data_IF_077096074482
#
_entry.id   IF_077096074482
#
_cell.length_a   1.000
_cell.length_b   1.000
_cell.length_c   1.000
_cell.angle_alpha   90.00
_cell.angle_beta   90.00
_cell.angle_gamma   90.00
#
_symmetry.space_group_name_H-M   'P 1'
#
loop_
_entity.id
_entity.type
_entity.pdbx_description
1 polymer ?
#
# COMPACT_ATOMS: atom_id res chain seq x y z
N UNK A 1 16.50 15.26 26.06
CA UNK A 1 16.04 14.60 27.27
C UNK A 1 14.83 15.09 28.36
N UNK A 2 14.26 13.63 28.53
CA UNK A 2 12.51 13.49 28.87
C UNK A 2 11.73 14.44 27.87
N UNK A 3 11.07 13.06 27.75
CA UNK A 3 9.59 13.02 26.52
C UNK A 3 8.29 12.67 27.65
N UNK A 4 7.68 13.53 27.69
CA UNK A 4 6.47 13.96 28.54
C UNK A 4 5.34 13.19 27.60
N UNK A 5 4.78 12.26 27.80
CA UNK A 5 3.59 11.47 27.17
C UNK A 5 2.10 11.69 27.53
N UNK A 6 1.49 12.05 27.45
CA UNK A 6 0.49 12.13 28.45
C UNK A 6 -1.06 11.52 27.56
N UNK A 7 -1.03 10.44 28.18
CA UNK A 7 -2.31 10.00 27.34
C UNK A 7 -3.72 10.09 27.83
N UNK A 8 -4.17 10.83 26.89
CA UNK A 8 -5.62 10.91 26.83
C UNK A 8 -6.32 9.95 26.18
N UNK A 9 -6.83 9.00 26.70
CA UNK A 9 -7.74 7.72 25.88
C UNK A 9 -9.37 8.37 26.31
N UNK A 10 -9.40 8.92 25.47
CA UNK A 10 -11.55 9.18 25.29
C UNK A 10 -12.09 8.11 24.50
N UNK A 11 -12.50 7.01 25.21
CA UNK A 11 -13.32 5.69 24.89
C UNK A 11 -14.68 6.53 24.45
N UNK A 12 -15.32 7.41 24.14
CA UNK A 12 -16.52 7.63 24.37
C UNK A 12 -16.99 7.42 22.54
N UNK A 13 -16.21 7.44 21.93
CA UNK A 13 -16.40 7.53 20.23
C UNK A 13 -15.63 6.62 19.52
N UNK A 14 -16.15 5.53 18.68
CA UNK A 14 -15.36 4.43 18.22
C UNK A 14 -14.32 5.00 16.96
N UNK A 15 -13.57 6.60 17.36
CA UNK A 15 -12.67 6.86 16.47
C UNK A 15 -11.29 6.49 16.59
N UNK A 16 -10.66 5.54 15.86
CA UNK A 16 -9.07 5.53 16.22
C UNK A 16 -8.76 6.45 15.72
N UNK A 17 -8.07 7.89 16.39
CA UNK A 17 -7.54 8.66 15.89
C UNK A 17 -5.76 8.27 15.66
N UNK A 18 -5.31 8.49 14.60
CA UNK A 18 -4.00 8.54 14.23
C UNK A 18 -3.39 10.30 14.62
N UNK A 19 -3.03 10.28 15.57
CA UNK A 19 -2.22 11.63 16.60
C UNK A 19 -0.95 11.34 15.74
N UNK A 20 -0.98 12.37 14.20
CA UNK A 20 0.05 12.75 14.42
C UNK A 20 0.49 13.87 14.78
N UNK A 21 1.63 13.97 15.51
CA UNK A 21 2.20 15.19 15.67
C UNK A 21 3.65 15.49 15.35
N UNK A 22 3.65 16.51 14.10
CA UNK A 22 4.85 17.07 13.33
C UNK A 22 5.29 17.64 14.43
N UNK A 23 6.03 17.24 15.37
CA UNK A 23 6.99 18.06 16.26
C UNK A 23 7.98 18.98 15.57
N UNK A 24 8.01 18.76 14.22
CA UNK A 24 9.01 19.90 13.30
C UNK A 24 8.80 19.42 11.93
N UNK A 25 8.41 19.59 11.37
CA UNK A 25 7.96 19.41 9.47
C UNK A 25 9.33 20.42 9.34
N UNK A 26 10.59 19.95 8.68
CA UNK A 26 11.58 20.76 8.17
C UNK A 26 10.94 21.38 7.13
N UNK A 27 10.87 22.68 6.69
CA UNK A 27 11.06 23.88 5.74
C UNK A 27 10.48 23.36 4.18
N UNK A 28 10.74 21.96 3.92
CA UNK A 28 10.40 21.75 2.70
C UNK A 28 9.94 20.10 2.41
N UNK A 29 9.19 20.36 3.86
CA UNK A 29 7.85 18.78 3.77
C UNK A 29 6.58 19.27 3.86
N UNK A 30 6.03 19.47 2.47
CA UNK A 30 4.56 19.95 1.98
C UNK A 30 3.03 19.48 2.33
N UNK A 31 3.33 17.60 2.65
CA UNK A 31 2.43 17.34 3.20
C UNK A 31 2.36 16.50 4.25
N UNK A 32 0.94 16.96 5.24
CA UNK A 32 0.17 16.25 6.31
C UNK A 32 -0.93 15.08 5.54
N UNK A 33 -0.79 13.74 5.58
CA UNK A 33 -1.26 13.01 5.82
C UNK A 33 -2.11 12.82 6.43
N UNK A 34 -3.66 13.30 6.29
CA UNK A 34 -5.16 13.05 7.41
C UNK A 34 -6.10 11.79 6.53
N UNK A 35 -5.11 10.41 6.79
CA UNK A 35 -6.28 9.34 6.29
C UNK A 35 -7.24 9.44 7.36
N UNK A 36 -8.78 9.64 7.46
CA UNK A 36 -9.81 9.81 8.07
C UNK A 36 -10.17 8.48 7.77
N UNK A 37 -9.86 7.34 8.72
CA UNK A 37 -10.34 6.13 8.79
C UNK A 37 -11.84 5.92 9.58
N UNK A 38 -12.46 7.02 9.00
CA UNK A 38 -14.22 6.64 9.43
C UNK A 38 -14.40 4.99 9.23
N UNK A 39 -14.70 4.68 10.78
CA UNK A 39 -15.57 3.37 11.00
C UNK A 39 -17.15 3.66 11.39
N UNK A 40 -17.77 3.55 10.98
CA UNK A 40 -19.26 3.94 11.40
C UNK A 40 -19.30 3.03 12.66
N UNK A 41 -19.83 3.28 13.67
CA UNK A 41 -19.66 2.60 14.69
C UNK A 41 -21.10 1.49 14.36
N UNK A 42 -20.95 0.13 14.70
CA UNK A 42 -21.92 -0.73 14.38
C UNK A 42 -23.22 -0.25 15.53
N UNK A 43 -24.06 0.20 14.08
CA UNK A 43 -25.84 0.54 14.94
C UNK A 43 -26.13 -0.53 15.51
N UNK A 44 -26.45 -0.19 16.46
CA UNK A 44 -27.60 -0.43 17.53
C UNK A 44 -28.61 0.72 17.10
N UNK A 45 -29.36 0.11 16.40
CA UNK A 45 -30.65 1.19 16.11
C UNK A 45 -30.69 1.63 14.81
N UNK A 46 -31.79 1.80 14.16
CA UNK A 46 -31.85 2.27 12.45
C UNK A 46 -31.11 3.66 12.01
N UNK A 47 -30.92 4.67 13.55
CA UNK A 47 -30.58 6.12 13.05
C UNK A 47 -29.05 6.17 12.35
N UNK A 48 -27.97 5.59 12.93
CA UNK A 48 -26.62 5.84 12.00
C UNK A 48 -26.45 5.67 10.63
N UNK A 49 -27.77 5.41 10.29
CA UNK A 49 -27.59 5.36 8.43
C UNK A 49 -28.00 6.89 8.03
N UNK A 50 -27.93 7.94 8.86
CA UNK A 50 -28.56 9.13 8.32
C UNK A 50 -27.74 10.51 8.78
N UNK A 51 -26.98 10.06 9.67
CA UNK A 51 -26.15 11.14 10.07
C UNK A 51 -25.19 12.10 9.17
N UNK A 52 -25.54 13.79 9.32
CA UNK A 52 -24.85 14.33 8.27
C UNK A 52 -23.49 14.12 8.62
N UNK A 53 -22.79 13.39 7.68
CA UNK A 53 -21.23 13.00 7.09
C UNK A 53 -20.54 14.25 8.06
N UNK A 54 -20.35 12.77 8.89
CA UNK A 54 -19.25 13.74 10.56
C UNK A 54 -17.67 14.32 9.47
N UNK A 55 -17.29 13.26 8.18
CA UNK A 55 -16.41 13.47 7.53
C UNK A 55 -15.97 15.19 7.15
N UNK A 56 -17.53 15.86 7.19
CA UNK A 56 -17.09 17.35 6.41
C UNK A 56 -16.47 18.04 7.83
N UNK A 57 -17.23 18.10 8.91
CA UNK A 57 -16.58 18.29 10.24
C UNK A 57 -14.84 18.04 10.56
N UNK A 58 -14.86 16.80 10.66
CA UNK A 58 -13.08 16.56 10.68
C UNK A 58 -12.60 17.13 9.89
N UNK A 59 -12.78 17.30 8.41
CA UNK A 59 -12.19 18.18 6.83
C UNK A 59 -12.01 19.51 7.47
N UNK A 60 -12.91 19.94 8.02
CA UNK A 60 -12.90 21.80 8.20
C UNK A 60 -12.28 21.73 9.56
N UNK A 61 -11.84 20.58 10.74
CA UNK A 61 -11.20 20.86 11.89
C UNK A 61 -9.78 20.89 11.38
N UNK A 62 -9.18 19.60 10.50
CA UNK A 62 -7.90 19.63 9.81
C UNK A 62 -7.53 20.75 8.97
N UNK A 63 -8.73 21.72 8.27
CA UNK A 63 -7.80 22.58 7.40
C UNK A 63 -7.84 23.97 8.59
N UNK A 64 -9.00 24.20 9.56
CA UNK A 64 -8.30 24.61 10.20
C UNK A 64 -7.19 24.78 11.46
N UNK A 65 -7.10 23.60 11.66
CA UNK A 65 -5.85 23.02 12.45
C UNK A 65 -4.68 23.33 11.40
N UNK A 66 -4.42 23.10 10.29
CA UNK A 66 -3.71 23.35 8.98
C UNK A 66 -3.52 25.03 9.09
N UNK A 67 -3.94 25.70 8.39
CA UNK A 67 -4.43 27.08 8.77
C UNK A 67 -3.80 27.85 10.43
N UNK A 68 -3.67 27.30 11.21
CA UNK A 68 -3.58 27.76 12.69
C UNK A 68 -1.71 27.06 12.97
N UNK A 69 -1.49 26.52 11.72
CA UNK A 69 -0.40 26.27 12.15
C UNK A 69 1.01 26.65 11.02
N UNK A 70 0.12 27.59 10.21
CA UNK A 70 0.55 27.97 8.80
C UNK A 70 0.88 27.78 7.72
N UNK A 71 -0.07 26.45 7.43
CA UNK A 71 -0.08 25.61 6.40
C UNK A 71 -1.19 26.36 5.93
N UNK A 72 -1.38 25.28 4.38
CA UNK A 72 -2.80 25.56 3.68
C UNK A 72 -2.73 24.41 3.09
N UNK A 73 -4.32 23.26 2.98
CA UNK A 73 -4.19 22.25 2.20
C UNK A 73 -4.39 23.12 0.73
N UNK A 74 -4.15 22.23 -0.22
CA UNK A 74 -4.47 21.93 -1.45
C UNK A 74 -5.44 20.94 -1.75
N UNK A 75 -6.22 21.80 -2.08
CA UNK A 75 -7.32 20.85 -3.05
C UNK A 75 -7.38 19.56 -4.07
N UNK A 76 -6.67 20.48 -4.73
CA UNK A 76 -5.78 19.28 -5.96
C UNK A 76 -5.12 18.45 -5.96
N UNK A 77 -4.17 17.99 -4.71
CA UNK A 77 -4.02 17.04 -4.37
C UNK A 77 -4.86 16.43 -3.26
N UNK A 78 -5.65 16.55 -2.90
CA UNK A 78 -6.77 15.91 -1.67
C UNK A 78 -7.73 14.77 -2.61
N UNK A 79 -7.87 13.76 -2.50
CA UNK A 79 -8.75 12.69 -3.00
C UNK A 79 -9.59 12.50 -2.42
N UNK A 80 -10.85 11.90 -2.40
CA UNK A 80 -11.88 10.86 -1.62
C UNK A 80 -11.24 9.90 -1.87
N UNK A 81 -11.38 8.66 -1.43
CA UNK A 81 -11.17 7.13 -1.57
C UNK A 81 -12.34 6.92 -0.33
N UNK A 82 -13.34 5.89 -1.31
CA UNK A 82 -14.97 5.60 -0.30
C UNK A 82 -14.42 4.25 -0.41
N UNK A 83 -14.30 3.66 0.84
CA UNK A 83 -13.90 2.12 1.13
C UNK A 83 -15.26 1.54 1.82
N UNK A 84 -16.03 0.35 1.69
CA UNK A 84 -17.29 0.44 2.10
C UNK A 84 -17.53 -1.23 1.85
N UNK A 85 -17.89 -1.40 2.99
CA UNK A 85 -17.73 -3.47 2.71
C UNK A 85 -19.83 -3.68 2.76
N UNK A 86 -20.62 -2.57 3.20
CA UNK A 86 -22.07 -2.71 3.15
C UNK A 86 -22.37 -3.13 1.76
N UNK A 87 -23.25 -4.13 1.70
CA UNK A 87 -23.98 -5.10 0.60
C UNK A 87 -24.81 -4.32 -0.30
N UNK A 88 -25.53 -3.50 0.88
CA UNK A 88 -26.16 -2.61 0.08
C UNK A 88 -26.54 -0.93 0.29
N UNK A 89 -26.13 -0.40 -0.40
CA UNK A 89 -25.93 0.74 -0.35
C UNK A 89 -26.71 2.62 -0.37
N UNK A 90 -27.68 2.40 0.78
CA UNK A 90 -28.64 3.59 1.04
C UNK A 90 -28.48 4.91 0.44
N UNK A 91 -27.34 5.25 0.80
CA UNK A 91 -26.94 6.44 1.21
C UNK A 91 -25.86 6.96 0.16
N UNK A 92 -26.18 7.91 -0.45
CA UNK A 92 -25.14 8.86 -1.36
C UNK A 92 -24.37 9.97 -0.07
N UNK A 93 -23.22 9.45 -0.01
CA UNK A 93 -22.58 10.41 0.82
C UNK A 93 -21.96 11.81 0.22
N UNK A 94 -22.16 12.86 1.11
CA UNK A 94 -22.33 14.23 1.11
C UNK A 94 -20.57 14.35 0.24
N UNK A 95 -21.04 15.60 -0.91
CA UNK A 95 -19.57 15.68 -1.28
C UNK A 95 -18.51 16.28 -0.48
N UNK A 96 -17.59 16.06 -0.27
CA UNK A 96 -16.81 16.56 1.12
C UNK A 96 -15.68 17.95 0.18
N UNK A 97 -15.76 18.88 1.30
CA UNK A 97 -15.26 20.29 0.70
C UNK A 97 -13.76 20.33 1.54
N UNK A 98 -12.95 20.95 0.78
CA UNK A 98 -11.68 21.30 1.88
C UNK A 98 -11.62 22.61 1.22
N UNK A 99 -11.71 24.02 2.48
CA UNK A 99 -12.14 25.43 2.08
C UNK A 99 -13.52 25.48 1.69
N UNK A 100 -13.53 25.85 0.21
CA UNK A 100 -14.42 26.26 -0.71
C UNK A 100 -13.72 25.57 -1.97
N UNK A 101 -13.64 24.17 -1.97
CA UNK A 101 -13.21 23.59 -3.19
C UNK A 101 -13.71 21.84 -2.62
N UNK A 102 -14.28 21.53 -3.77
CA UNK A 102 -14.76 20.06 -3.71
C UNK A 102 -13.77 19.32 -3.95
N UNK A 103 -13.70 18.26 -3.35
CA UNK A 103 -12.53 17.36 -3.34
C UNK A 103 -13.26 16.30 -4.29
N UNK A 104 -12.30 15.90 -5.41
CA UNK A 104 -12.46 14.64 -5.91
C UNK A 104 -13.37 13.38 -5.53
N UNK A 105 -13.94 12.48 -5.68
CA UNK A 105 -13.80 10.89 -5.61
C UNK A 105 -13.61 10.48 -6.54
N UNK A 106 -12.28 9.78 -5.89
CA UNK A 106 -11.76 8.78 -6.62
C UNK A 106 -11.45 7.16 -6.69
N UNK A 107 -11.80 6.24 -7.59
CA UNK A 107 -11.87 4.63 -7.37
C UNK A 107 -10.90 4.07 -6.82
N UNK A 108 -9.66 4.57 -7.42
CA UNK A 108 -8.09 4.57 -6.50
C UNK A 108 -7.42 5.71 -6.46
N UNK A 109 -6.26 5.45 -5.29
CA UNK A 109 -5.49 6.61 -4.83
C UNK A 109 -3.67 5.77 -4.64
N UNK A 110 -3.35 6.52 -6.05
CA UNK A 110 -1.73 6.22 -5.59
C UNK A 110 -0.94 6.77 -4.51
N UNK A 111 -0.16 6.30 -4.16
CA UNK A 111 0.60 6.87 -2.79
C UNK A 111 1.65 6.08 -2.20
N UNK A 112 3.29 7.13 -2.39
CA UNK A 112 3.78 6.36 -2.31
C UNK A 112 4.57 5.24 -3.48
N UNK A 113 3.85 4.87 -4.83
CA UNK A 113 3.81 4.18 -5.30
C UNK A 113 3.07 2.83 -5.18
N UNK A 114 1.98 3.19 -4.37
CA UNK A 114 1.36 2.28 -3.77
C UNK A 114 0.00 2.40 -4.57
N UNK A 115 -0.74 1.63 -5.11
CA UNK A 115 -2.53 2.56 -5.79
C UNK A 115 -3.26 1.53 -4.60
N UNK A 116 -3.95 2.22 -3.63
CA UNK A 116 -5.25 1.24 -2.86
C UNK A 116 -6.45 1.56 -3.89
N UNK A 117 -7.14 0.79 -4.07
CA UNK A 117 -8.47 0.85 -4.38
C UNK A 117 -9.65 0.85 -3.25
N UNK A 118 -10.57 0.91 -4.03
CA UNK A 118 -11.97 1.47 -3.25
C UNK A 118 -12.62 0.16 -2.58
N UNK A 119 -12.15 -1.29 -3.54
CA UNK A 119 -12.65 -2.73 -3.07
C UNK A 119 -11.05 -2.95 -2.59
N UNK A 120 -10.91 -2.49 -2.19
CA UNK A 120 -9.23 -2.99 -1.73
C UNK A 120 -8.57 -4.02 -2.06
N UNK A 121 -8.83 -4.53 -3.39
CA UNK A 121 -8.01 -4.96 -4.44
C UNK A 121 -7.22 -5.14 -4.42
N UNK A 122 -5.74 -5.52 -4.93
CA UNK A 122 -4.51 -5.65 -5.54
C UNK A 122 -4.44 -5.22 -7.24
N UNK A 123 -5.44 -5.51 -7.77
CA UNK A 123 -5.40 -5.54 -9.12
C UNK A 123 -4.89 -4.57 -9.96
N UNK A 124 -5.26 -3.58 -9.50
CA UNK A 124 -4.84 -2.13 -9.90
C UNK A 124 -3.40 -1.47 -9.91
N UNK A 125 -2.86 -2.25 -8.63
CA UNK A 125 -1.81 -2.05 -8.12
C UNK A 125 -0.56 -3.24 -8.82
N UNK A 126 -0.88 -4.20 -8.93
CA UNK A 126 -0.26 -5.22 -10.00
C UNK A 126 -0.40 -4.77 -11.08
N UNK A 127 -0.95 -4.63 -12.11
CA UNK A 127 -1.52 -3.82 -13.22
C UNK A 127 -0.60 -2.86 -13.24
N UNK A 128 -0.62 -1.79 -12.94
CA UNK A 128 0.60 -0.69 -12.64
C UNK A 128 2.15 -1.03 -12.56
N UNK A 129 2.08 -2.02 -11.79
CA UNK A 129 3.96 -2.87 -11.62
C UNK A 129 4.20 -3.83 -13.13
N UNK A 130 3.23 -4.57 -12.97
CA UNK A 130 3.47 -5.45 -14.06
C UNK A 130 3.66 -4.20 -16.14
N UNK A 131 2.96 -3.50 -16.17
CA UNK A 131 3.21 -2.62 -17.41
C UNK A 131 4.15 -1.69 -16.99
N UNK A 132 4.92 -1.33 -15.64
CA UNK A 132 5.71 -0.39 -15.61
C UNK A 132 7.62 -1.42 -15.66
N UNK A 133 7.17 -2.97 -14.96
CA UNK A 133 8.25 -3.73 -15.01
C UNK A 133 8.35 -4.24 -16.19
N UNK A 134 7.56 -4.56 -17.19
CA UNK A 134 7.19 -5.10 -18.81
C UNK A 134 8.08 -3.69 -19.94
N UNK A 135 7.69 -2.67 -19.36
CA UNK A 135 8.58 -1.36 -20.18
C UNK A 135 10.24 -1.80 -19.94
N UNK A 136 10.73 -2.15 -18.55
CA UNK A 136 12.46 -2.30 -18.30
C UNK A 136 12.73 -3.45 -19.07
N UNK A 137 11.83 -4.27 -19.93
CA UNK A 137 12.68 -5.90 -20.54
C UNK A 137 13.10 -5.29 -21.60
N UNK A 138 12.39 -3.91 -22.67
CA UNK A 138 13.11 -3.55 -23.42
C UNK A 138 14.61 -3.45 -23.37
N UNK A 139 14.96 -2.63 -22.68
CA UNK A 139 16.69 -2.92 -21.67
C UNK A 139 17.36 -4.19 -21.92
N UNK A 140 16.65 -4.97 -21.09
CA UNK A 140 17.53 -6.68 -21.04
C UNK A 140 17.49 -7.11 -22.29
N UNK A 141 16.64 -7.17 -23.20
CA UNK A 141 16.64 -7.33 -24.60
C UNK A 141 17.47 -6.56 -25.74
N UNK A 142 17.78 -5.10 -25.47
CA UNK A 142 18.84 -4.53 -26.39
C UNK A 142 20.09 -4.78 -25.66
N UNK A 143 20.68 -5.09 -24.41
CA UNK A 143 21.87 -5.98 -23.99
C UNK A 143 22.04 -6.92 -24.44
N UNK A 144 21.29 -8.28 -24.47
CA UNK A 144 21.30 -9.21 -25.33
C UNK A 144 21.59 -8.97 -26.55
N UNK A 145 20.94 -8.63 -27.16
CA UNK A 145 21.61 -7.82 -28.92
C UNK A 145 22.89 -7.29 -28.90
N UNK A 146 23.00 -6.49 -28.01
CA UNK A 146 24.77 -5.91 -27.91
C UNK A 146 26.15 -7.20 -27.60
N UNK A 147 25.49 -8.66 -27.32
CA UNK A 147 26.27 -9.44 -27.01
C UNK A 147 26.65 -10.13 -25.69
N UNK A 148 26.10 -9.23 -24.51
CA UNK A 148 26.29 -9.01 -22.99
C UNK A 148 26.00 -10.24 -22.62
N UNK A 149 27.12 -10.89 -21.91
CA UNK A 149 26.87 -12.21 -21.29
C UNK A 149 25.63 -12.29 -20.25
N UNK A 150 25.09 -13.51 -20.30
CA UNK A 150 23.54 -13.59 -19.22
C UNK A 150 24.07 -13.33 -17.89
N UNK A 151 25.15 -13.41 -17.59
CA UNK A 151 25.46 -12.79 -15.92
C UNK A 151 25.22 -11.51 -15.40
N UNK A 152 25.64 -10.78 -16.60
CA UNK A 152 25.72 -9.04 -16.63
C UNK A 152 24.37 -8.87 -16.82
N UNK A 153 23.07 -9.35 -17.58
CA UNK A 153 22.02 -9.06 -17.88
C UNK A 153 20.68 -9.43 -16.87
N UNK A 154 21.11 -10.09 -15.60
CA UNK A 154 20.77 -10.91 -14.20
C UNK A 154 21.18 -9.95 -13.42
N UNK A 155 21.72 -9.18 -13.45
CA UNK A 155 22.18 -8.08 -12.41
C UNK A 155 21.37 -6.36 -13.02
N UNK A 156 21.33 -6.44 -13.83
CA UNK A 156 20.93 -5.11 -14.46
C UNK A 156 19.32 -5.41 -14.19
N UNK A 157 18.67 -7.16 -14.53
CA UNK A 157 17.59 -7.52 -14.19
C UNK A 157 16.67 -7.40 -12.68
N UNK A 158 18.09 -7.82 -12.19
CA UNK A 158 17.46 -7.14 -10.40
C UNK A 158 17.36 -6.08 -9.77
N UNK A 159 18.06 -4.95 -10.55
CA UNK A 159 18.32 -3.29 -10.48
C UNK A 159 17.20 -2.82 -11.11
N UNK A 160 16.74 -2.99 -11.98
CA UNK A 160 15.93 -2.46 -12.83
C UNK A 160 14.80 -3.06 -12.90
N UNK A 161 14.10 -4.40 -13.22
CA UNK A 161 12.89 -4.79 -13.05
C UNK A 161 12.61 -5.44 -11.74
N UNK A 162 13.29 -6.18 -10.87
CA UNK A 162 13.10 -6.63 -9.45
C UNK A 162 12.89 -6.23 -8.57
N UNK A 163 13.53 -4.71 -8.67
CA UNK A 163 13.62 -3.70 -7.48
C UNK A 163 11.65 -3.12 -7.92
N UNK A 164 11.43 -2.90 -8.80
CA UNK A 164 10.12 -2.50 -8.63
C UNK A 164 8.76 -3.53 -8.44
N UNK A 165 9.22 -4.76 -9.07
CA UNK A 165 7.97 -5.96 -8.43
C UNK A 165 8.67 -6.09 -6.73
N UNK A 166 9.55 -5.75 -6.27
CA UNK A 166 9.44 -6.09 -4.78
C UNK A 166 9.51 -4.88 -4.15
N UNK A 167 9.30 -3.83 -4.29
CA UNK A 167 9.87 -2.68 -3.34
C UNK A 167 8.89 -2.49 -2.22
N UNK A 168 6.80 -2.40 -2.46
CA UNK A 168 6.10 -2.70 -1.74
C UNK A 168 5.58 -3.99 -1.74
N UNK A 169 6.24 -5.38 -1.77
CA UNK A 169 5.81 -6.39 -1.73
C UNK A 169 5.03 -6.98 -0.10
N UNK A 170 5.52 -6.29 0.78
CA UNK A 170 5.22 -6.50 2.41
C UNK A 170 3.39 -5.95 2.50
N UNK A 171 2.83 -5.12 1.83
CA UNK A 171 1.39 -4.50 1.95
C UNK A 171 0.56 -5.13 0.88
N UNK A 172 0.95 -5.93 0.01
CA UNK A 172 0.61 -6.81 -0.78
C UNK A 172 0.42 -8.25 -0.27
N UNK A 173 1.32 -8.73 0.40
CA UNK A 173 1.75 -9.82 0.50
C UNK A 173 0.64 -11.21 0.37
N UNK A 174 -0.96 -11.43 0.36
CA UNK A 174 -1.31 -11.84 0.35
C UNK A 174 -2.04 -11.62 -1.18
N UNK A 175 -1.86 -12.02 -2.15
CA UNK A 175 -2.59 -11.94 -3.26
C UNK A 175 -3.18 -13.05 -3.68
N UNK A 176 -4.12 -13.16 -4.80
CA UNK A 176 -4.96 -14.52 -5.30
C UNK A 176 -3.78 -14.70 -6.66
N UNK A 177 -4.43 -15.96 -6.80
CA UNK A 177 -2.91 -16.83 -7.34
C UNK A 177 -2.62 -16.03 -8.95
N UNK A 178 -3.78 -15.62 -9.83
CA UNK A 178 -3.69 -14.95 -10.78
C UNK A 178 -2.76 -14.10 -10.75
N UNK A 179 -3.05 -12.98 -9.97
CA UNK A 179 -1.80 -12.07 -9.26
C UNK A 179 -0.34 -12.44 -9.26
N UNK A 180 -0.20 -13.37 -8.43
CA UNK A 180 0.21 -13.85 -8.09
C UNK A 180 1.72 -14.35 -9.44
N UNK A 181 0.49 -15.39 -10.25
CA UNK A 181 1.51 -15.45 -11.55
C UNK A 181 1.77 -14.23 -12.45
N UNK A 182 0.74 -13.38 -12.59
CA UNK A 182 1.32 -12.22 -13.48
C UNK A 182 2.34 -11.66 -13.02
N UNK A 183 2.59 -11.54 -12.06
CA UNK A 183 4.15 -10.77 -11.06
C UNK A 183 5.09 -12.19 -11.50
N UNK A 184 5.14 -13.08 -11.36
CA UNK A 184 6.10 -14.12 -11.45
C UNK A 184 6.50 -14.21 -13.58
N UNK A 185 5.17 -14.13 -14.14
CA UNK A 185 5.59 -14.08 -15.56
C UNK A 185 6.44 -13.16 -16.43
N UNK A 186 6.64 -11.92 -15.26
CA UNK A 186 7.72 -10.92 -15.51
C UNK A 186 9.21 -11.39 -15.68
N UNK A 187 9.32 -12.23 -14.70
CA UNK A 187 10.39 -12.71 -14.26
C UNK A 187 10.60 -13.65 -15.17
N UNK A 188 9.86 -14.95 -16.01
CA UNK A 188 9.93 -15.63 -16.93
C UNK A 188 10.39 -15.04 -17.65
N UNK A 189 9.79 -13.98 -18.19
CA UNK A 189 9.96 -13.06 -19.89
C UNK A 189 11.40 -12.93 -19.37
N UNK A 190 11.53 -11.96 -18.41
CA UNK A 190 13.26 -11.57 -18.57
C UNK A 190 14.32 -12.66 -18.38
N UNK A 191 13.77 -13.89 -18.04
CA UNK A 191 14.80 -14.91 -17.69
C UNK A 191 14.92 -16.03 -19.60
N UNK A 192 13.77 -15.81 -20.27
CA UNK A 192 13.48 -16.45 -21.48
C UNK A 192 14.43 -15.21 -22.59
N UNK A 193 14.28 -13.97 -22.27
CA UNK A 193 15.34 -13.10 -22.74
C UNK A 193 16.88 -13.81 -23.08
N UNK A 194 17.17 -14.10 -22.11
CA UNK A 194 18.90 -14.86 -21.82
C UNK A 194 18.73 -16.44 -22.22
N UNK A 195 17.89 -16.74 -22.04
CA UNK A 195 18.16 -18.35 -22.28
C UNK A 195 16.35 -18.45 -22.66
N UNK A 196 16.19 -18.72 -24.18
CA UNK A 196 15.12 -19.01 -24.94
C UNK A 196 14.40 -20.43 -24.51
N UNK A 197 15.77 -21.77 -24.66
CA UNK A 197 15.46 -22.92 -24.85
C UNK A 197 15.22 -23.69 -23.29
N UNK A 198 15.49 -22.91 -22.43
CA UNK A 198 15.63 -23.34 -21.46
C UNK A 198 14.16 -23.67 -20.28
N UNK A 199 13.85 -24.51 -19.66
CA UNK A 199 12.54 -24.51 -18.71
C UNK A 199 12.67 -23.64 -17.52
N UNK A 200 11.86 -22.98 -17.28
CA UNK A 200 11.67 -22.13 -15.93
C UNK A 200 12.93 -22.39 -15.01
N UNK A 201 12.64 -23.80 -14.27
CA UNK A 201 13.28 -23.98 -12.86
C UNK A 201 14.62 -23.84 -13.63
N UNK A 202 15.32 -24.47 -14.93
CA UNK A 202 16.88 -24.63 -14.64
C UNK A 202 17.07 -22.96 -15.35
N UNK A 203 15.84 -22.34 -15.82
CA UNK A 203 16.28 -20.85 -15.70
C UNK A 203 16.84 -20.00 -14.57
N UNK A 204 16.25 -20.42 -13.40
CA UNK A 204 16.43 -19.95 -12.00
C UNK A 204 17.82 -20.14 -11.06
N UNK A 205 17.82 -21.89 -11.63
CA UNK A 205 19.05 -22.13 -10.79
C UNK A 205 20.16 -21.78 -11.73
N UNK A 206 20.29 -21.79 -13.24
CA UNK A 206 21.37 -20.91 -14.27
C UNK A 206 21.52 -19.71 -13.29
N UNK A 207 20.31 -18.41 -13.28
CA UNK A 207 20.62 -17.32 -12.63
C UNK A 207 20.68 -17.33 -11.13
N UNK A 208 20.83 -18.35 -10.42
CA UNK A 208 21.18 -18.46 -9.03
C UNK A 208 19.91 -17.64 -8.35
N UNK A 209 19.23 -17.55 -8.85
CA UNK A 209 17.77 -16.70 -7.83
C UNK A 209 16.62 -17.58 -7.59
N UNK A 210 15.67 -16.66 -7.25
CA UNK A 210 14.73 -17.67 -6.34
C UNK A 210 13.33 -17.16 -6.99
N UNK A 211 12.31 -17.80 -6.82
CA UNK A 211 10.87 -16.96 -7.78
C UNK A 211 10.72 -15.90 -6.57
N UNK A 212 9.92 -15.17 -7.76
CA UNK A 212 9.79 -13.78 -7.07
C UNK A 212 8.14 -14.03 -5.68
N UNK A 213 7.54 -14.98 -5.87
CA UNK A 213 6.74 -15.24 -4.64
C UNK A 213 7.33 -15.78 -3.53
N UNK A 214 8.64 -16.81 -3.30
CA UNK A 214 9.50 -16.91 -2.17
C UNK A 214 10.10 -15.49 -1.80
N UNK A 215 11.03 -14.86 -2.72
CA UNK A 215 11.38 -13.42 -2.77
C UNK A 215 10.42 -12.50 -1.37
N UNK A 216 8.99 -12.32 -2.52
CA UNK A 216 8.16 -11.38 -1.62
C UNK A 216 7.69 -12.02 -0.33
N UNK A 217 7.36 -13.28 -0.16
CA UNK A 217 7.17 -14.09 1.32
C UNK A 217 8.44 -13.66 2.50
N UNK A 218 9.48 -14.17 1.87
CA UNK A 218 11.14 -13.47 2.43
C UNK A 218 10.64 -12.15 3.08
N UNK A 219 10.43 -11.12 2.40
CA UNK A 219 10.81 -9.88 2.34
C UNK A 219 9.66 -9.58 3.31
N UNK A 220 8.06 -9.74 3.21
CA UNK A 220 7.33 -9.76 4.18
C UNK A 220 7.30 -10.07 5.30
N UNK A 221 8.02 -11.49 6.05
CA UNK A 221 8.31 -12.12 6.98
C UNK A 221 9.50 -10.92 7.45
N UNK A 222 10.61 -10.82 6.68
CA UNK A 222 11.86 -10.17 7.41
C UNK A 222 11.40 -8.02 7.86
N UNK A 223 9.99 -7.78 7.25
CA UNK A 223 9.34 -6.62 7.01
C UNK A 223 8.38 -6.99 8.81
N UNK A 224 7.62 -7.99 8.77
CA UNK A 224 7.32 -8.24 10.23
C UNK A 224 7.68 -8.42 11.44
N UNK A 225 8.94 -9.08 11.61
CA UNK A 225 10.08 -8.96 12.50
C UNK A 225 10.57 -8.00 13.10
N UNK A 226 10.58 -7.07 11.85
CA UNK A 226 11.17 -5.65 12.13
C UNK A 226 9.97 -4.98 13.12
N UNK A 227 8.80 -5.32 13.09
CA UNK A 227 7.66 -4.62 14.20
C UNK A 227 7.99 -4.43 15.63
N UNK A 228 8.51 -3.37 15.89
CA UNK A 228 8.87 -2.84 17.46
C UNK A 228 7.26 -3.21 18.06
N UNK A 229 7.29 -4.33 19.54
CA UNK A 229 6.24 -4.56 20.78
C UNK A 229 5.46 -3.55 20.76
N UNK A 230 6.11 -2.51 20.63
CA UNK A 230 4.97 -1.00 21.22
C UNK A 230 4.34 -0.25 19.86
N UNK A 231 4.36 -1.44 18.21
CA UNK A 231 3.70 -0.40 17.28
C UNK A 231 2.18 -0.68 17.41
N UNK A 232 1.57 -0.03 16.66
CA UNK A 232 -0.39 -0.31 16.92
C UNK A 232 -0.53 -1.88 16.55
N UNK A 233 0.11 -2.02 15.50
CA UNK A 233 -0.27 -3.30 15.07
C UNK A 233 0.67 -4.64 14.97
N UNK A 234 1.40 -4.71 16.24
CA UNK A 234 1.84 -5.58 16.88
C UNK A 234 0.60 -6.37 17.27
N UNK A 235 -0.27 -6.68 17.74
CA UNK A 235 -1.12 -7.68 18.34
C UNK A 235 -1.82 -8.10 17.24
N UNK A 236 -2.15 -6.86 16.42
CA UNK A 236 -2.55 -8.13 15.34
C UNK A 236 -1.83 -8.94 14.34
N UNK A 237 -0.30 -7.75 14.49
CA UNK A 237 0.47 -9.27 13.25
C UNK A 237 0.91 -10.46 13.69
N UNK A 238 0.95 -10.09 15.31
CA UNK A 238 1.40 -11.52 16.01
C UNK A 238 0.54 -12.49 16.34
N UNK A 239 -0.93 -12.05 16.59
CA UNK A 239 -2.44 -13.37 16.53
C UNK A 239 -2.20 -14.22 15.23
N UNK A 240 -2.08 -12.99 14.43
CA UNK A 240 -2.20 -14.19 12.91
C UNK A 240 -1.15 -14.60 12.57
N UNK A 241 0.27 -14.56 12.63
CA UNK A 241 1.32 -14.98 12.28
C UNK A 241 0.96 -16.88 13.60
N UNK A 242 0.55 -16.35 14.96
CA UNK A 242 0.85 -18.08 15.68
C UNK A 242 -0.24 -18.61 14.80
N UNK A 243 -1.70 -18.05 14.72
CA UNK A 243 -2.81 -18.90 14.27
C UNK A 243 -2.25 -19.72 12.68
N UNK A 244 -1.52 -18.99 11.84
CA UNK A 244 -1.51 -20.03 10.46
C UNK A 244 -0.03 -20.37 10.86
N UNK A 245 0.82 -20.89 11.70
CA UNK A 245 1.84 -21.34 12.37
C UNK A 245 1.03 -23.07 12.83
N UNK A 246 0.17 -22.64 13.23
CA UNK A 246 -0.75 -24.03 13.89
C UNK A 246 -1.45 -24.70 12.77
N UNK A 247 -2.19 -24.03 11.60
CA UNK A 247 -2.41 -24.42 10.47
C UNK A 247 -1.84 -25.43 9.60
N UNK A 248 -0.15 -25.23 9.65
CA UNK A 248 0.69 -26.26 8.81
C UNK A 248 1.34 -27.44 9.98
N UNK A 249 0.84 -27.59 11.02
CA UNK A 249 1.42 -28.08 12.16
C UNK A 249 -0.13 -29.18 12.27
N UNK A 250 -1.33 -29.60 11.33
CA UNK A 250 -2.46 -30.51 11.79
C UNK A 250 -2.18 -30.91 10.30
#
# INVERSE_FOLDING_TARGET
MQLAASKSWSRSLGYKWFQIRPVRLPHCVSIILVGVIYHCPKATSDDARNSPSVLNYIVNDINSYACQNNMRLNPRKCRVLMVDFLHYNSCVPMPIMVGRSLVEKVPSLKRLGVHVSEDLTWMVHIDWLVKRANRRLFVLRQLRKCGIPPEDIIAIYCALVRSILEYTSAVFADLPKYLDNALEDVQKRALSIMWPDLPYEHMLEKAAIQTLSVRRAAACKQFIRKIRPGHPLYPHIHEQVLHSTTQMCL
#
